data_IF_430291088343
#
_entry.id   IF_430291088343
#
_cell.length_a   1.000
_cell.length_b   1.000
_cell.length_c   1.000
_cell.angle_alpha   90.00
_cell.angle_beta   90.00
_cell.angle_gamma   90.00
#
_symmetry.space_group_name_H-M   'P 1'
#
loop_
_entity.id
_entity.type
_entity.pdbx_description
1 polymer ?
#
# COMPACT_ATOMS: atom_id res chain seq x y z
N UNK A 1 -2.01 -19.62 2.80
CA UNK A 1 -2.90 -17.90 2.32
C UNK A 1 -1.94 -17.07 1.71
N UNK A 2 -2.70 -16.63 0.20
CA UNK A 2 -1.95 -15.40 0.44
C UNK A 2 -2.73 -13.96 1.02
N UNK A 3 -1.77 -12.88 1.11
CA UNK A 3 -2.48 -11.81 1.77
C UNK A 3 -3.42 -11.21 1.62
N UNK A 4 -4.08 -11.07 0.05
CA UNK A 4 -5.25 -10.43 -0.18
C UNK A 4 -6.28 -11.76 0.37
N UNK A 5 -5.82 -13.39 0.35
CA UNK A 5 -7.02 -14.27 0.97
C UNK A 5 -7.21 -13.82 2.43
N UNK A 6 -5.93 -13.12 3.07
CA UNK A 6 -6.10 -13.34 4.42
C UNK A 6 -6.84 -11.63 4.83
N UNK A 7 -6.94 -10.43 3.33
CA UNK A 7 -7.64 -9.72 3.64
C UNK A 7 -8.97 -9.49 3.49
N UNK A 8 -9.46 -10.59 2.65
CA UNK A 8 -11.09 -10.73 1.90
C UNK A 8 -11.46 -11.68 3.37
N UNK A 9 -10.32 -12.77 3.72
CA UNK A 9 -11.28 -13.37 5.33
C UNK A 9 -11.64 -12.16 5.97
N UNK A 10 -10.44 -11.50 6.71
CA UNK A 10 -10.83 -10.29 7.46
C UNK A 10 -12.07 -9.33 7.58
N UNK A 11 -12.44 -9.48 5.84
CA UNK A 11 -13.20 -8.33 5.21
C UNK A 11 -14.53 -9.01 5.85
N UNK A 12 -14.90 -10.38 5.33
CA UNK A 12 -15.56 -11.42 5.43
C UNK A 12 -16.36 -11.70 7.02
N UNK A 13 -15.45 -10.88 7.92
CA UNK A 13 -15.55 -11.61 9.46
C UNK A 13 -16.10 -10.24 10.23
N UNK A 14 -15.68 -8.77 9.53
CA UNK A 14 -16.25 -7.82 10.15
C UNK A 14 -17.54 -7.33 9.66
N UNK A 15 -18.57 -6.34 10.85
CA UNK A 15 -19.58 -5.81 9.88
C UNK A 15 -19.38 -5.39 9.07
N UNK A 16 -20.53 -5.30 8.04
CA UNK A 16 -20.97 -4.81 6.90
C UNK A 16 -20.20 -3.15 6.66
N UNK A 17 -20.35 -2.71 7.70
CA UNK A 17 -20.31 -1.24 7.51
C UNK A 17 -18.21 -0.32 7.36
N UNK A 18 -17.70 -1.72 7.72
CA UNK A 18 -16.16 -1.99 7.62
C UNK A 18 -15.81 -2.97 6.64
N UNK A 19 -16.34 -3.71 5.94
CA UNK A 19 -15.43 -3.94 4.61
C UNK A 19 -15.65 -3.43 3.69
N UNK A 20 -15.39 -2.50 3.51
CA UNK A 20 -15.09 -1.10 2.57
C UNK A 20 -13.59 -0.67 3.21
N UNK A 21 -13.28 -0.53 4.80
CA UNK A 21 -12.51 -0.21 5.30
C UNK A 21 -10.94 -1.06 5.08
N UNK A 22 -11.30 -2.36 5.67
CA UNK A 22 -10.61 -3.82 5.06
C UNK A 22 -10.42 -3.72 3.93
N UNK A 23 -11.16 -3.54 2.66
CA UNK A 23 -10.89 -3.66 1.59
C UNK A 23 -9.68 -2.93 0.77
N UNK A 24 -9.94 -1.65 2.13
CA UNK A 24 -9.02 -0.30 1.40
C UNK A 24 -8.02 -0.43 1.68
N UNK A 25 -7.15 -1.68 2.34
CA UNK A 25 -5.86 -2.03 2.38
C UNK A 25 -5.17 -2.49 0.93
N UNK A 26 -6.17 -3.29 -0.05
CA UNK A 26 -5.76 -3.54 -1.53
C UNK A 26 -5.54 -2.44 -2.19
N UNK A 27 -6.66 -1.04 -2.44
CA UNK A 27 -6.55 -0.34 -3.11
C UNK A 27 -5.61 0.85 -2.45
N UNK A 28 -5.12 0.84 -1.41
CA UNK A 28 -4.26 1.93 -1.12
C UNK A 28 -2.47 1.12 -0.96
N UNK A 29 -2.72 -0.51 -1.02
CA UNK A 29 -1.56 -1.01 -1.60
C UNK A 29 -0.99 -0.48 -3.26
N UNK A 30 -2.27 -0.63 -3.77
CA UNK A 30 -2.38 -0.19 -5.43
C UNK A 30 -1.43 0.86 -5.72
N UNK A 31 -2.52 2.53 -4.67
CA UNK A 31 -2.09 3.91 -5.30
C UNK A 31 -0.72 3.89 -4.66
N UNK A 32 0.15 3.33 -3.32
CA UNK A 32 1.17 3.15 -2.95
C UNK A 32 2.46 2.72 -3.99
N UNK A 33 2.39 1.35 -4.16
CA UNK A 33 2.68 1.08 -5.65
C UNK A 33 3.14 1.81 -6.89
N UNK A 34 2.00 2.16 -7.66
CA UNK A 34 1.56 3.36 -8.44
C UNK A 34 2.38 4.48 -8.01
N UNK A 35 2.65 5.17 -6.92
CA UNK A 35 3.02 6.33 -6.88
C UNK A 35 5.09 6.28 -6.68
N UNK A 36 5.34 4.58 -6.09
CA UNK A 36 6.39 4.76 -6.04
C UNK A 36 6.94 4.80 -7.37
N UNK A 37 6.07 4.00 -8.65
CA UNK A 37 6.60 4.20 -9.86
C UNK A 37 6.75 5.42 -10.58
N UNK A 38 6.04 6.24 -10.34
CA UNK A 38 5.63 7.74 -10.82
C UNK A 38 7.33 8.44 -10.77
N UNK A 39 7.33 8.12 -9.33
CA UNK A 39 8.35 9.30 -8.69
C UNK A 39 10.00 8.33 -9.02
N UNK A 40 10.07 7.31 -9.60
CA UNK A 40 10.99 6.51 -10.05
C UNK A 40 11.29 6.82 -11.96
N UNK A 41 10.00 6.68 -12.11
CA UNK A 41 9.67 7.22 -13.78
C UNK A 41 10.33 8.84 -13.89
N UNK A 42 9.96 9.74 -12.99
CA UNK A 42 10.01 11.22 -12.91
C UNK A 42 11.48 11.30 -13.01
N UNK A 43 12.35 10.72 -11.61
CA UNK A 43 13.87 10.63 -11.21
C UNK A 43 14.23 10.36 -12.82
N UNK A 44 13.88 9.29 -13.54
CA UNK A 44 14.62 9.02 -15.02
C UNK A 44 14.53 9.62 -15.77
N UNK A 45 13.71 10.01 -16.14
CA UNK A 45 12.79 10.87 -17.04
C UNK A 45 13.96 12.50 -16.90
N UNK A 46 13.52 13.32 -15.60
CA UNK A 46 13.96 14.03 -15.74
C UNK A 46 15.51 14.50 -15.38
N UNK A 47 16.25 13.38 -15.25
CA UNK A 47 17.65 13.24 -14.87
C UNK A 47 18.80 14.26 -15.75
N UNK A 48 18.25 14.26 -17.14
CA UNK A 48 18.58 14.81 -17.76
C UNK A 48 19.11 16.20 -18.16
N UNK A 49 17.86 16.80 -17.49
CA UNK A 49 17.41 18.28 -17.40
C UNK A 49 17.49 19.00 -16.38
N UNK A 50 18.27 19.83 -16.05
CA UNK A 50 19.13 20.98 -15.21
C UNK A 50 18.10 21.48 -14.73
N UNK A 51 17.72 21.52 -13.45
CA UNK A 51 17.31 23.20 -13.15
C UNK A 51 16.39 23.08 -12.69
N UNK A 52 15.36 24.28 -12.16
CA UNK A 52 13.95 24.02 -10.84
C UNK A 52 12.96 23.13 -11.38
N UNK A 53 13.06 23.01 -12.41
CA UNK A 53 11.32 21.89 -12.88
C UNK A 53 11.75 20.63 -12.32
N UNK A 54 12.91 19.89 -12.82
CA UNK A 54 13.56 18.95 -12.40
C UNK A 54 12.84 18.50 -10.72
N UNK A 55 13.99 19.90 -10.36
CA UNK A 55 13.70 19.30 -8.16
C UNK A 55 12.32 19.53 -8.13
N UNK A 56 11.30 19.97 -8.73
CA UNK A 56 9.86 20.58 -8.02
C UNK A 56 9.24 19.01 -8.41
N UNK A 57 9.29 18.73 -9.68
CA UNK A 57 8.93 17.37 -10.00
C UNK A 57 9.37 15.86 -9.37
N UNK A 58 10.62 16.17 -8.58
CA UNK A 58 11.10 14.57 -8.08
C UNK A 58 10.55 15.19 -6.08
N UNK A 59 10.61 16.16 -6.10
CA UNK A 59 9.79 16.83 -4.67
C UNK A 59 8.33 16.22 -4.25
N UNK A 60 7.75 16.76 -5.65
CA UNK A 60 5.98 16.31 -5.53
C UNK A 60 6.06 15.08 -6.03
N UNK A 61 6.41 14.51 -6.74
CA UNK A 61 6.36 12.95 -7.08
C UNK A 61 6.72 12.35 -5.53
N UNK A 62 8.08 12.88 -4.92
CA UNK A 62 8.33 11.98 -3.51
C UNK A 62 7.36 12.33 -2.42
N UNK A 63 6.93 13.52 -2.35
CA UNK A 63 5.59 13.94 -1.59
C UNK A 63 4.15 13.23 -1.69
N UNK A 64 3.99 12.78 -2.64
CA UNK A 64 2.66 12.37 -2.95
C UNK A 64 3.65 10.00 -2.66
N UNK A 65 4.24 9.90 -2.72
CA UNK A 65 4.81 8.50 -2.44
C UNK A 65 4.50 8.61 -0.91
N UNK A 66 5.03 9.41 -0.23
CA UNK A 66 5.19 9.43 1.17
C UNK A 66 3.76 9.99 1.59
N UNK A 67 2.58 10.57 1.39
CA UNK A 67 1.31 10.34 1.61
C UNK A 67 0.79 8.64 1.25
N UNK A 68 0.70 8.37 0.13
CA UNK A 68 0.55 6.51 -0.27
C UNK A 68 0.72 5.82 0.72
N UNK A 69 2.40 6.06 1.46
CA UNK A 69 2.96 5.24 1.82
C UNK A 69 2.43 5.29 3.44
N UNK A 70 1.56 6.66 4.11
CA UNK A 70 0.96 7.25 5.60
C UNK A 70 -0.12 5.94 4.84
N UNK A 71 -0.88 6.48 4.40
CA UNK A 71 -2.16 6.08 3.96
C UNK A 71 -2.67 4.41 4.36
N UNK A 72 -1.39 3.87 3.26
CA UNK A 72 -1.47 2.40 3.52
C UNK A 72 -1.14 1.85 4.79
N UNK A 73 0.02 2.11 5.71
CA UNK A 73 0.27 2.38 6.93
C UNK A 73 -1.06 1.82 8.09
N UNK A 74 -1.70 3.33 7.50
CA UNK A 74 -2.83 3.59 8.45
C UNK A 74 -3.88 2.28 8.19
N UNK A 75 -3.96 2.55 7.37
CA UNK A 75 -5.92 1.51 6.58
C UNK A 75 -4.65 -0.41 7.12
N UNK A 76 -3.25 -0.93 7.19
CA UNK A 76 -3.01 -2.00 7.54
C UNK A 76 -3.27 -2.03 9.11
N UNK A 77 -2.66 -0.68 9.89
CA UNK A 77 -3.32 -0.76 11.56
C UNK A 77 -4.38 -0.63 11.69
N UNK A 78 -5.39 -0.44 11.36
CA UNK A 78 -6.52 0.08 11.48
C UNK A 78 -7.26 -2.03 11.08
N UNK A 79 -7.00 -2.25 9.51
CA UNK A 79 -7.70 -3.24 9.38
C UNK A 79 -6.88 -4.59 10.91
N UNK A 80 -5.64 -4.18 10.99
CA UNK A 80 -4.89 -5.48 12.03
C UNK A 80 -5.65 -5.31 13.45
N UNK A 81 -6.25 -3.75 13.55
CA UNK A 81 -6.94 -3.37 15.29
C UNK A 81 -8.33 -4.17 15.09
N UNK A 82 -8.82 -4.08 13.49
CA UNK A 82 -10.20 -4.87 13.42
C UNK A 82 -10.24 -6.35 13.64
N UNK A 83 -8.51 -7.19 13.31
CA UNK A 83 -8.51 -8.82 13.13
C UNK A 83 -8.82 -9.18 14.92
N UNK A 84 -7.90 -7.84 15.72
CA UNK A 84 -8.08 -8.47 16.81
C UNK A 84 -9.45 -8.65 18.04
N UNK A 85 -9.99 -7.42 17.41
CA UNK A 85 -11.40 -7.30 17.75
C UNK A 85 -12.70 -7.99 17.47
N UNK A 86 -12.13 -8.92 16.28
CA UNK A 86 -13.28 -10.12 15.80
C UNK A 86 -12.56 -11.10 15.51
N UNK A 87 -11.32 -11.27 16.35
CA UNK A 87 -11.01 -12.50 17.01
C UNK A 87 -10.47 -13.41 15.61
N UNK A 88 -10.21 -12.80 14.70
CA UNK A 88 -9.39 -13.75 13.22
C UNK A 88 -7.76 -13.40 13.39
N UNK A 89 -7.44 -13.84 12.24
CA UNK A 89 -5.84 -13.78 12.19
C UNK A 89 -5.92 -12.00 11.41
N UNK A 90 -4.03 -11.46 11.79
CA UNK A 90 -4.40 -10.40 11.81
C UNK A 90 -3.38 -10.26 9.85
N UNK A 91 -3.76 -9.82 9.22
CA UNK A 91 -3.85 -9.33 8.20
C UNK A 91 -2.01 -9.56 7.74
N UNK A 92 -1.39 -8.57 8.53
CA UNK A 92 0.37 -8.40 8.60
C UNK A 92 0.71 -8.21 9.68
N UNK A 93 2.10 -9.56 10.21
CA UNK A 93 2.54 -9.83 10.97
C UNK A 93 4.46 -9.78 10.55
N UNK A 94 4.54 -8.54 9.63
CA UNK A 94 5.63 -8.04 9.64
C UNK A 94 6.44 -6.86 10.78
N UNK A 95 7.56 -6.26 9.93
CA UNK A 95 8.08 -5.58 10.58
C UNK A 95 7.59 -4.31 10.81
N UNK A 96 7.93 -3.29 11.78
CA UNK A 96 7.51 -2.16 12.50
C UNK A 96 8.12 -0.99 11.56
N UNK A 97 8.90 -1.49 10.79
CA UNK A 97 9.69 -0.35 9.83
C UNK A 97 8.54 -0.07 8.52
N UNK A 98 9.04 1.46 8.47
CA UNK A 98 8.12 1.75 6.80
C UNK A 98 8.31 0.63 5.68
N UNK A 99 9.45 0.78 5.61
CA UNK A 99 10.62 0.04 4.65
C UNK A 99 9.46 -1.60 4.24
N UNK A 100 9.44 -2.07 5.97
CA UNK A 100 8.45 -3.46 5.73
C UNK A 100 6.89 -3.38 5.30
N UNK A 101 6.38 -2.23 5.65
CA UNK A 101 4.89 -2.02 4.95
C UNK A 101 4.81 -1.98 3.54
N UNK A 102 5.79 -1.03 3.37
CA UNK A 102 6.34 -0.97 1.89
C UNK A 102 6.46 -2.48 1.08
N UNK A 103 7.58 -3.18 1.53
CA UNK A 103 7.29 -4.58 0.62
C UNK A 103 6.35 -5.28 0.95
N UNK A 104 5.43 -4.79 2.27
CA UNK A 104 4.14 -5.73 2.33
C UNK A 104 3.15 -4.91 1.21
N UNK A 105 3.10 -3.82 0.41
CA UNK A 105 2.34 -3.39 -0.28
C UNK A 105 2.69 -4.24 -1.73
N UNK A 106 3.81 -4.23 -2.18
CA UNK A 106 4.64 -4.53 -2.86
C UNK A 106 4.06 -6.11 -3.33
N UNK A 107 3.71 -6.98 -1.85
CA UNK A 107 4.05 -8.21 -1.92
C UNK A 107 2.34 -8.38 -2.75
N UNK A 108 1.58 -7.45 -1.99
CA UNK A 108 0.11 -7.31 -2.13
C UNK A 108 -0.48 -7.39 -4.07
N UNK A 109 0.41 -6.11 -4.65
CA UNK A 109 0.35 -5.87 -5.56
C UNK A 109 0.65 -7.12 -6.98
N UNK A 110 2.00 -7.55 -6.64
CA UNK A 110 2.34 -9.08 -6.86
C UNK A 110 1.41 -9.90 -7.16
N UNK A 111 0.67 -10.31 -5.90
CA UNK A 111 -0.23 -11.24 -5.90
C UNK A 111 -1.66 -10.89 -6.94
N UNK A 112 -1.80 -9.52 -7.35
CA UNK A 112 -2.94 -9.29 -8.03
C UNK A 112 -2.65 -9.59 -9.33
N UNK A 113 -0.98 -9.26 -9.93
CA UNK A 113 -0.86 -9.47 -11.13
C UNK A 113 -0.54 -11.31 -11.29
N UNK A 114 0.07 -11.82 -10.43
CA UNK A 114 0.17 -13.07 -10.56
C UNK A 114 -0.81 -14.23 -10.78
N UNK A 115 -2.46 -13.56 -10.61
CA UNK A 115 -4.07 -13.94 -10.35
C UNK A 115 -4.12 -13.81 -11.98
N UNK A 116 -3.76 -12.83 -12.76
CA UNK A 116 -4.51 -12.46 -13.76
C UNK A 116 -3.77 -13.12 -15.04
N UNK A 117 -2.85 -13.86 -14.55
CA UNK A 117 -2.01 -14.94 -15.56
C UNK A 117 -2.81 -16.13 -15.76
#
# INVERSE_FOLDING_TARGET
MTNIEKIKQLAGAVDADLQEDVESVILNAGIYVAAVTTMECASLNLQNRKGEDYRSAVSRTDAARSRAHNAFIDAVNFANKLADSFGVEKIYTGGPERRDYGDFAFAIVKEIYDNRQ
#
